data_IF_350186788835
#
_entry.id   IF_350186788835
#
_cell.length_a   1.000
_cell.length_b   1.000
_cell.length_c   1.000
_cell.angle_alpha   90.00
_cell.angle_beta   90.00
_cell.angle_gamma   90.00
#
_symmetry.space_group_name_H-M   'P 1'
#
loop_
_entity.id
_entity.type
_entity.pdbx_description
1 polymer ?
#
# COMPACT_ATOMS: atom_id res chain seq x y z
N UNK A 1 -14.64 1.23 4.29
CA UNK A 1 -12.82 1.35 4.87
C UNK A 1 -12.64 -0.16 4.28
N UNK A 2 -12.45 -1.65 4.53
CA UNK A 2 -12.09 -2.32 4.81
C UNK A 2 -12.00 -2.84 3.47
N UNK A 3 -13.21 -2.86 2.70
CA UNK A 3 -13.40 -3.11 1.25
C UNK A 3 -12.09 -2.44 -0.04
N UNK A 4 -12.19 -0.64 0.69
CA UNK A 4 -11.31 -0.30 -0.13
C UNK A 4 -9.95 -0.67 0.32
N UNK A 5 -9.94 -0.96 1.16
CA UNK A 5 -8.39 -1.68 1.36
C UNK A 5 -7.35 -2.92 0.68
N UNK A 6 -8.86 -3.79 0.83
CA UNK A 6 -8.87 -5.02 0.09
C UNK A 6 -8.97 -4.87 -1.24
N UNK A 7 -9.37 -3.79 -1.93
CA UNK A 7 -9.55 -3.26 -3.59
C UNK A 7 -8.07 -2.44 -3.80
N UNK A 8 -7.84 -2.00 -2.69
CA UNK A 8 -6.12 -1.63 -3.46
C UNK A 8 -5.40 -2.36 -3.27
N UNK A 9 -5.17 -3.72 -2.40
CA UNK A 9 -4.63 -4.41 -1.87
C UNK A 9 -4.43 -5.23 -3.34
N UNK A 10 -5.82 -6.21 -3.69
CA UNK A 10 -6.03 -6.87 -4.60
C UNK A 10 -5.54 -6.06 -5.84
N UNK A 11 -5.51 -5.11 -6.08
CA UNK A 11 -4.96 -4.38 -7.26
C UNK A 11 -3.77 -4.35 -7.88
N UNK A 12 -2.78 -3.62 -6.58
CA UNK A 12 -1.31 -4.09 -6.27
C UNK A 12 -0.99 -5.61 -6.52
N UNK A 13 -1.45 -6.52 -6.05
CA UNK A 13 -1.11 -7.90 -6.29
C UNK A 13 -1.44 -8.28 -7.26
N UNK A 14 -2.84 -7.90 -7.74
CA UNK A 14 -2.67 -8.51 -9.37
C UNK A 14 -1.69 -8.30 -10.46
N UNK A 15 -1.24 -6.72 -10.17
CA UNK A 15 -0.58 -6.30 -11.37
C UNK A 15 1.14 -6.83 -10.69
N UNK A 16 1.76 -7.09 -9.65
CA UNK A 16 2.23 -7.76 -9.24
C UNK A 16 2.59 -9.60 -10.00
N UNK A 17 1.29 -9.85 -10.07
CA UNK A 17 1.30 -11.34 -10.72
C UNK A 17 1.58 -11.46 -12.05
N UNK A 18 1.19 -10.75 -12.56
CA UNK A 18 1.25 -10.47 -14.01
C UNK A 18 2.76 -10.23 -14.24
N UNK A 19 4.08 -9.64 -13.30
CA UNK A 19 4.89 -9.99 -13.39
C UNK A 19 5.90 -11.21 -12.91
N UNK A 20 5.21 -12.31 -12.31
CA UNK A 20 5.56 -13.10 -11.18
C UNK A 20 7.13 -14.19 -12.72
N UNK A 21 6.28 -14.48 -13.98
CA UNK A 21 7.38 -15.57 -14.79
C UNK A 21 8.70 -14.57 -15.06
N UNK A 22 8.38 -13.22 -14.67
CA UNK A 22 9.75 -12.56 -15.28
C UNK A 22 10.51 -12.01 -14.05
N UNK A 23 9.97 -12.59 -12.46
CA UNK A 23 11.13 -12.44 -11.18
C UNK A 23 11.37 -13.43 -11.00
N UNK A 24 10.22 -14.82 -11.60
CA UNK A 24 11.14 -16.08 -11.40
C UNK A 24 12.44 -16.77 -11.65
N UNK A 25 12.17 -16.35 -13.64
CA UNK A 25 12.83 -16.98 -14.49
C UNK A 25 13.70 -15.38 -15.04
N UNK A 26 15.57 -15.57 -14.35
CA UNK A 26 16.01 -14.20 -14.52
C UNK A 26 16.92 -14.57 -16.25
N UNK A 27 16.49 -15.42 -16.96
CA UNK A 27 17.09 -15.76 -18.71
C UNK A 27 15.74 -15.08 -19.42
N UNK A 28 14.37 -15.13 -18.23
CA UNK A 28 13.09 -14.21 -18.91
C UNK A 28 13.60 -13.07 -19.29
N UNK A 29 13.72 -12.39 -20.63
CA UNK A 29 13.98 -10.70 -21.32
C UNK A 29 12.73 -9.96 -21.24
N UNK A 30 12.22 -9.21 -20.53
CA UNK A 30 10.72 -8.77 -21.19
C UNK A 30 11.03 -7.29 -22.03
N UNK A 31 10.45 -6.70 -22.69
CA UNK A 31 10.26 -5.56 -23.58
C UNK A 31 11.03 -4.48 -22.37
N UNK A 32 11.24 -3.45 -22.67
CA UNK A 32 11.29 -1.96 -22.22
C UNK A 32 9.94 -1.37 -22.23
N UNK A 33 9.16 -1.74 -22.99
CA UNK A 33 7.90 -1.11 -22.94
C UNK A 33 6.66 -1.71 -21.87
N UNK A 34 7.34 -2.87 -21.43
CA UNK A 34 6.75 -3.87 -20.89
C UNK A 34 7.05 -2.96 -19.41
N UNK A 35 8.26 -3.31 -19.22
CA UNK A 35 8.94 -2.60 -17.74
C UNK A 35 8.56 -1.13 -17.41
N UNK A 36 8.58 -0.53 -18.08
CA UNK A 36 7.78 1.18 -17.96
C UNK A 36 6.64 0.98 -17.97
N UNK A 37 5.78 0.72 -18.83
CA UNK A 37 4.50 -0.27 -18.42
C UNK A 37 4.02 0.08 -16.71
N UNK A 38 4.69 -1.30 -16.65
CA UNK A 38 4.34 -1.83 -15.16
C UNK A 38 5.12 -0.76 -14.27
N UNK A 39 6.40 -0.37 -14.24
CA UNK A 39 6.49 0.63 -13.06
C UNK A 39 5.48 1.59 -12.88
N UNK A 40 5.33 2.12 -13.93
CA UNK A 40 3.65 3.22 -13.90
C UNK A 40 3.19 3.18 -13.56
N UNK A 41 2.28 2.15 -13.69
CA UNK A 41 1.15 1.39 -13.46
C UNK A 41 1.24 1.15 -12.29
N UNK A 42 2.17 0.71 -10.99
CA UNK A 42 2.72 0.39 -9.71
C UNK A 42 2.85 1.51 -8.91
N UNK A 43 3.24 2.41 -9.77
CA UNK A 43 3.93 4.02 -8.75
C UNK A 43 2.20 4.85 -8.70
N UNK A 44 1.32 4.60 -9.99
CA UNK A 44 0.28 5.31 -9.80
C UNK A 44 -0.77 4.43 -8.44
N UNK A 45 -1.06 3.26 -8.30
CA UNK A 45 -1.75 2.38 -7.66
C UNK A 45 -0.88 2.62 -6.17
N UNK A 46 0.51 3.27 -5.64
CA UNK A 46 0.98 3.34 -4.79
C UNK A 46 0.63 4.75 -4.37
N UNK A 47 0.68 5.76 -5.18
CA UNK A 47 0.86 6.99 -4.84
C UNK A 47 -1.20 7.40 -4.69
N UNK A 48 -2.20 6.53 -4.86
CA UNK A 48 -3.44 6.61 -4.50
C UNK A 48 -3.13 5.26 -3.25
N UNK A 49 -2.87 4.29 -3.15
CA UNK A 49 -3.15 3.76 -1.84
C UNK A 49 -2.57 4.63 -0.67
N UNK A 50 -1.47 5.12 -0.83
CA UNK A 50 -0.60 5.94 0.30
C UNK A 50 -1.42 7.12 0.53
N UNK A 51 -2.31 7.77 0.38
CA UNK A 51 -3.51 8.89 0.18
C UNK A 51 -4.17 8.18 0.82
N UNK A 52 -5.08 7.07 0.77
CA UNK A 52 -6.37 6.34 1.13
C UNK A 52 -5.53 5.81 2.81
N UNK A 53 -4.28 5.24 2.25
CA UNK A 53 -4.47 4.43 3.89
C UNK A 53 -3.49 5.16 5.52
N UNK A 54 -3.12 6.56 4.67
CA UNK A 54 -2.91 7.60 5.76
C UNK A 54 -3.96 8.11 6.44
N UNK A 55 -4.87 8.61 5.54
CA UNK A 55 -6.32 9.44 5.50
C UNK A 55 -7.09 8.35 6.32
N UNK A 56 -7.43 7.28 6.26
CA UNK A 56 -8.62 6.83 6.58
C UNK A 56 -8.72 5.49 7.03
N UNK A 57 -6.85 4.91 7.53
CA UNK A 57 -6.59 3.88 7.92
C UNK A 57 -5.72 4.22 9.10
N UNK A 58 -4.90 4.98 8.94
CA UNK A 58 -3.30 5.44 10.15
C UNK A 58 -3.82 6.25 10.72
N UNK A 59 -4.82 7.64 10.22
CA UNK A 59 -4.99 8.43 11.10
C UNK A 59 -6.20 8.84 12.05
N UNK A 60 -7.13 8.22 11.81
CA UNK A 60 -7.98 7.49 12.32
C UNK A 60 -7.49 6.64 13.75
N UNK A 61 -6.52 5.83 13.61
CA UNK A 61 -6.61 4.96 14.37
C UNK A 61 -5.40 5.90 15.65
N UNK A 62 -4.42 6.36 15.03
CA UNK A 62 -3.66 7.58 16.25
C UNK A 62 -4.71 8.28 16.43
N UNK A 63 -5.48 8.98 16.34
CA UNK A 63 -6.03 9.64 16.57
C UNK A 63 -7.29 9.61 17.81
N UNK A 64 -7.94 8.25 17.75
CA UNK A 64 -9.23 7.52 17.94
C UNK A 64 -8.54 6.41 19.02
N UNK A 65 -7.48 5.48 18.76
CA UNK A 65 -7.37 4.40 19.17
C UNK A 65 -7.30 4.25 20.40
N UNK A 66 -6.56 3.20 20.91
CA UNK A 66 -5.90 3.14 22.26
C UNK A 66 -4.21 3.56 21.70
N UNK A 67 -3.71 3.54 23.53
CA UNK A 67 -2.15 3.65 22.89
C UNK A 67 -1.36 2.66 21.87
N UNK A 68 -1.58 1.69 22.15
CA UNK A 68 -1.03 0.53 21.17
C UNK A 68 -1.23 0.44 19.97
N UNK A 69 -2.64 0.67 20.01
CA UNK A 69 -3.10 0.65 18.00
C UNK A 69 -2.54 1.56 17.56
N UNK A 70 -2.29 3.37 18.22
CA UNK A 70 -1.85 4.64 17.99
C UNK A 70 -0.33 4.03 17.36
N UNK A 71 0.38 3.36 18.26
CA UNK A 71 1.75 3.37 18.35
C UNK A 71 2.42 2.46 16.91
N UNK A 72 1.45 1.50 16.94
CA UNK A 72 1.48 0.23 16.11
C UNK A 72 1.23 0.95 14.22
N UNK A 73 -0.03 1.90 14.28
CA UNK A 73 -0.29 2.76 13.23
C UNK A 73 0.55 3.58 12.88
N UNK A 74 1.24 4.28 13.63
CA UNK A 74 2.35 5.46 13.32
C UNK A 74 3.51 4.34 13.01
N UNK A 75 4.04 3.56 13.45
CA UNK A 75 5.52 2.49 12.83
C UNK A 75 4.61 2.05 11.51
N UNK A 76 3.46 1.61 11.11
CA UNK A 76 3.19 0.85 9.99
C UNK A 76 3.00 1.99 8.37
N UNK A 77 2.76 3.44 9.07
CA UNK A 77 2.66 4.52 8.11
C UNK A 77 4.10 5.42 8.02
N UNK A 78 5.08 5.26 9.00
CA UNK A 78 6.53 5.30 9.23
C UNK A 78 7.32 4.01 7.21
N UNK A 79 6.75 3.04 7.69
CA UNK A 79 6.92 2.16 7.19
C UNK A 79 6.19 2.18 5.69
N UNK A 80 5.22 2.95 5.58
CA UNK A 80 4.51 3.09 4.20
C UNK A 80 4.96 3.84 3.23
N UNK A 81 5.88 5.26 4.45
CA UNK A 81 6.33 6.39 3.67
C UNK A 81 7.86 5.77 2.94
N UNK A 82 8.38 4.97 4.03
CA UNK A 82 9.63 4.70 3.38
C UNK A 82 9.90 3.78 2.09
N UNK A 83 8.32 2.58 2.53
CA UNK A 83 8.06 1.89 1.09
C UNK A 83 7.52 2.97 -0.35
N UNK A 84 7.20 3.63 -0.09
CA UNK A 84 6.92 4.60 -1.35
C UNK A 84 7.62 5.39 -1.71
N UNK A 85 8.61 6.14 -0.75
CA UNK A 85 9.52 6.66 -1.29
C UNK A 85 10.90 5.68 -1.88
N UNK A 86 11.26 4.44 -1.70
CA UNK A 86 12.21 3.55 -1.98
C UNK A 86 11.46 3.20 -3.03
N UNK A 87 10.49 3.25 -3.53
CA UNK A 87 9.81 2.98 -4.92
C UNK A 87 9.42 3.79 -5.90
N UNK A 88 9.46 5.07 -5.60
CA UNK A 88 9.41 6.40 -6.31
C UNK A 88 11.09 6.37 -6.77
N UNK A 89 12.17 6.10 -6.09
CA UNK A 89 13.68 6.30 -6.22
C UNK A 89 13.90 4.96 -7.17
N UNK A 90 13.51 3.95 -6.74
CA UNK A 90 13.81 2.40 -7.73
C UNK A 90 13.35 2.96 -9.30
N UNK A 91 11.96 3.79 -9.59
CA UNK A 91 11.44 3.87 -10.90
C UNK A 91 12.19 5.34 -11.08
N UNK A 92 12.81 6.16 -10.54
CA UNK A 92 13.53 6.93 -11.15
C UNK A 92 14.50 6.53 -11.81
N UNK A 93 14.96 5.87 -11.05
CA UNK A 93 17.05 4.66 -11.35
C UNK A 93 16.16 3.99 -12.85
N UNK A 94 15.56 3.69 -12.68
CA UNK A 94 14.87 2.65 -14.02
C UNK A 94 14.46 3.64 -14.99
N UNK A 95 14.24 4.65 -15.24
CA UNK A 95 13.52 5.42 -16.29
C UNK A 95 14.55 6.15 -16.83
N UNK A 96 15.98 6.35 -15.76
CA UNK A 96 17.25 7.26 -16.47
C UNK A 96 18.50 6.10 -17.01
N UNK A 97 18.09 5.07 -16.66
CA UNK A 97 19.00 3.46 -16.72
C UNK A 97 18.02 2.64 -17.58
N UNK A 98 18.57 1.84 -18.73
CA UNK A 98 18.12 0.48 -19.29
C UNK A 98 18.35 -0.52 -18.59
N UNK A 99 16.78 -1.10 -18.70
CA UNK A 99 16.24 -1.95 -17.32
C UNK A 99 17.12 -3.29 -18.26
N UNK A 100 16.46 -3.24 -19.68
CA UNK A 100 17.28 -4.68 -20.06
C UNK A 100 18.21 -4.63 -20.32
N UNK A 101 18.99 -3.37 -20.87
CA UNK A 101 20.47 -3.56 -20.78
C UNK A 101 21.24 -4.15 -19.46
N UNK A 102 21.19 -3.30 -18.54
CA UNK A 102 21.26 -3.88 -17.02
C UNK A 102 20.49 -4.97 -16.57
N UNK A 103 20.03 -5.88 -16.92
CA UNK A 103 18.60 -6.98 -16.20
C UNK A 103 19.23 -7.41 -15.33
N UNK A 104 20.80 -8.04 -15.30
CA UNK A 104 21.36 -8.65 -14.10
C UNK A 104 21.15 -7.64 -12.70
N UNK A 105 21.30 -6.32 -12.92
CA UNK A 105 20.99 -5.64 -11.89
C UNK A 105 19.50 -5.10 -11.61
N UNK A 106 19.09 -4.97 -12.81
CA UNK A 106 17.69 -4.69 -12.70
C UNK A 106 16.74 -6.17 -11.57
N UNK A 107 16.65 -7.06 -12.43
CA UNK A 107 16.19 -8.15 -11.47
C UNK A 107 16.38 -8.58 -10.70
N UNK A 108 17.56 -8.66 -9.75
CA UNK A 108 17.53 -8.89 -8.49
C UNK A 108 16.70 -7.83 -7.59
N UNK A 109 17.24 -6.49 -7.73
CA UNK A 109 16.49 -5.50 -7.21
C UNK A 109 14.82 -5.18 -7.56
N UNK A 110 14.24 -5.24 -8.74
CA UNK A 110 12.85 -5.93 -8.97
C UNK A 110 12.59 -6.95 -7.72
N UNK A 111 12.99 -7.83 -7.90
CA UNK A 111 12.23 -8.91 -6.86
C UNK A 111 12.72 -8.45 -5.32
N UNK A 112 13.74 -7.90 -4.95
CA UNK A 112 13.91 -7.28 -3.47
C UNK A 112 12.12 -6.14 -3.51
N UNK A 113 11.76 -5.69 -4.88
CA UNK A 113 10.70 -4.47 -4.51
C UNK A 113 9.55 -4.88 -4.43
N UNK A 114 9.35 -5.73 -5.22
CA UNK A 114 8.24 -6.79 -4.99
C UNK A 114 7.86 -7.69 -3.34
N UNK A 115 9.30 -8.39 -2.88
CA UNK A 115 8.97 -8.64 -1.57
C UNK A 115 8.78 -8.08 -0.60
N UNK A 116 8.98 -6.41 -0.83
CA UNK A 116 8.58 -5.36 -0.44
C UNK A 116 7.32 -5.16 0.03
N UNK A 117 7.12 -4.85 -0.96
CA UNK A 117 5.51 -4.34 -1.34
C UNK A 117 4.23 -5.28 -1.05
N UNK A 118 4.80 -6.66 -1.09
CA UNK A 118 4.02 -8.24 -0.48
C UNK A 118 4.15 -7.97 0.79
N UNK A 119 5.60 -7.92 1.63
CA UNK A 119 5.45 -7.68 3.01
C UNK A 119 4.81 -6.79 3.89
N UNK A 120 4.66 -5.52 3.24
CA UNK A 120 3.83 -4.28 4.04
C UNK A 120 2.39 -4.44 3.57
N UNK A 121 1.72 -5.15 2.31
CA UNK A 121 0.62 -5.42 2.11
C UNK A 121 0.19 -6.50 3.14
N UNK A 122 0.83 -7.75 3.07
CA UNK A 122 0.43 -8.45 4.70
C UNK A 122 0.03 -8.18 5.34
N UNK A 123 1.52 -7.17 6.17
CA UNK A 123 1.23 -6.43 7.20
C UNK A 123 0.20 -5.69 7.87
N UNK A 124 -0.12 -4.45 6.65
CA UNK A 124 -1.05 -3.99 6.93
C UNK A 124 -2.32 -4.82 7.03
N UNK A 125 -2.53 -5.58 6.20
CA UNK A 125 -3.89 -6.12 6.42
C UNK A 125 -3.89 -7.29 7.89
N UNK A 126 -2.89 -7.79 8.70
CA UNK A 126 -2.93 -8.31 9.56
C UNK A 126 -2.77 -7.04 10.89
N UNK A 127 -2.80 -6.08 10.63
CA UNK A 127 -2.79 -5.01 11.40
C UNK A 127 -4.38 -4.66 11.47
N UNK A 128 -5.11 -4.54 9.88
CA UNK A 128 -6.23 -4.25 9.98
C UNK A 128 -7.18 -5.32 10.77
N UNK A 129 -7.03 -6.73 10.95
CA UNK A 129 -7.82 -7.58 11.67
C UNK A 129 -7.54 -7.20 13.18
N UNK A 130 -6.69 -6.92 13.43
CA UNK A 130 -6.06 -6.87 14.85
C UNK A 130 -6.73 -5.64 15.89
N UNK A 131 -6.56 -4.30 14.94
CA UNK A 131 -6.89 -3.02 15.50
C UNK A 131 -8.43 -3.05 15.59
N UNK A 132 -9.34 -2.84 16.79
CA UNK A 132 -10.64 -1.99 16.70
C UNK A 132 -10.67 -0.74 16.61
N UNK A 133 -10.99 -0.89 15.18
CA UNK A 133 -11.36 0.72 15.17
C UNK A 133 -12.63 1.15 15.86
N UNK A 134 -12.57 2.56 16.72
CA UNK A 134 -13.56 2.98 17.34
C UNK A 134 -14.33 2.87 16.51
N UNK A 135 -15.31 2.93 17.49
CA UNK A 135 -17.06 3.69 16.15
C UNK A 135 -17.19 4.57 16.57
N UNK A 136 -18.03 5.08 15.52
CA UNK A 136 -18.13 6.54 15.37
C UNK A 136 -19.61 6.30 16.34
N UNK A 137 -19.05 7.73 17.15
CA UNK A 137 -19.75 8.39 17.59
C UNK A 137 -21.65 8.15 17.82
N UNK A 138 -22.18 7.38 18.32
CA UNK A 138 -23.78 7.48 17.88
C UNK A 138 -24.50 8.72 17.55
N UNK A 139 -25.44 8.61 17.06
CA UNK A 139 -26.07 9.49 16.56
C UNK A 139 -26.68 10.36 17.92
N UNK A 140 -26.71 11.42 17.89
CA UNK A 140 -27.10 11.91 19.32
C UNK A 140 -28.86 12.19 18.75
N UNK A 141 -29.67 11.19 19.36
CA UNK A 141 -31.21 10.97 19.04
C UNK A 141 -30.92 12.37 19.73
N UNK A 142 -31.54 13.03 19.18
CA UNK A 142 -32.25 14.38 20.08
C UNK A 142 -33.54 13.50 21.10
N UNK A 143 -33.36 13.18 21.90
CA UNK A 143 -34.51 13.10 23.34
C UNK A 143 -34.94 14.72 23.43
N UNK A 144 -35.80 15.68 22.84
CA UNK A 144 -36.70 16.66 23.68
C UNK A 144 -37.79 16.96 22.67
N UNK A 145 -38.56 16.38 23.29
CA UNK A 145 -40.59 16.86 23.25
C UNK A 145 -41.01 16.78 24.40
N UNK A 146 -41.24 17.63 25.00
CA UNK A 146 -41.55 17.58 26.26
C UNK A 146 -43.44 17.22 26.30
N UNK A 147 -44.06 16.44 27.43
CA UNK A 147 -45.30 15.78 27.67
C UNK A 147 -46.28 17.43 27.60
N UNK A 148 -46.69 17.04 26.46
CA UNK A 148 -47.94 18.08 26.23
C UNK A 148 -48.92 19.11 27.92
N UNK A 149 -48.93 20.12 27.06
CA UNK A 149 -50.63 21.28 27.99
C UNK A 149 -51.18 21.36 26.79
#
# INVERSE_FOLDING_TARGET
MLQRLQDHHGWMLALLKEGDPLLRDPQLRPSAAFLATRRSAMGRLLTSYQQFIHREVFDPIIAGGNARDAALARAMKIDCIELTESFRAFQRRWIAEDAVERWDEYHPAAVRMVERLQRHIADVAAMAREVSLPQPPAPVIGTDLPPGV
#
